data_IF_143483995192
#
_entry.id   IF_143483995192
#
_cell.length_a   1.000
_cell.length_b   1.000
_cell.length_c   1.000
_cell.angle_alpha   90.00
_cell.angle_beta   90.00
_cell.angle_gamma   90.00
#
_symmetry.space_group_name_H-M   'P 1'
#
loop_
_entity.id
_entity.type
_entity.pdbx_description
1 polymer ?
#
# COMPACT_ATOMS: atom_id res chain seq x y z
N UNK A 1 16.69 -2.22 -15.09
CA UNK A 1 15.68 -1.78 -14.14
C UNK A 1 16.30 -2.39 -13.06
N UNK A 2 16.23 -3.87 -12.88
CA UNK A 2 16.85 -4.82 -11.17
C UNK A 2 17.89 -4.13 -10.49
N UNK A 3 19.10 -3.63 -11.42
CA UNK A 3 20.70 -3.61 -11.10
C UNK A 3 20.09 -1.95 -10.06
N UNK A 4 19.73 -0.88 -10.56
CA UNK A 4 19.05 0.46 -10.32
C UNK A 4 18.31 -0.02 -8.99
N UNK A 5 17.33 -0.76 -8.45
CA UNK A 5 16.63 -1.27 -7.87
C UNK A 5 17.00 -1.91 -6.71
N UNK A 6 18.41 -2.58 -6.64
CA UNK A 6 19.23 -2.72 -6.08
C UNK A 6 20.03 -1.53 -5.46
N UNK A 7 20.64 -0.68 -6.54
CA UNK A 7 21.97 -0.28 -6.06
C UNK A 7 20.53 1.23 -5.23
N UNK A 8 19.30 1.49 -5.70
CA UNK A 8 18.82 2.41 -4.80
C UNK A 8 18.33 1.67 -3.28
N UNK A 9 18.23 0.57 -2.81
CA UNK A 9 17.59 -0.30 -1.64
C UNK A 9 19.14 0.04 -0.86
N UNK A 10 20.60 -0.36 -1.28
CA UNK A 10 21.88 -0.62 -0.73
C UNK A 10 22.29 1.08 -0.37
N UNK A 11 21.38 2.20 -1.45
CA UNK A 11 22.09 3.17 -0.85
C UNK A 11 21.11 4.20 -0.42
N UNK A 12 19.83 3.69 -0.33
CA UNK A 12 18.93 3.89 1.39
C UNK A 12 18.78 3.44 2.36
N UNK A 13 19.25 2.47 2.23
CA UNK A 13 20.13 1.51 3.39
C UNK A 13 21.32 1.37 4.29
N UNK A 14 21.88 1.89 3.21
CA UNK A 14 23.80 2.65 3.77
C UNK A 14 23.36 4.18 4.26
N UNK A 15 22.20 4.93 3.52
CA UNK A 15 22.65 6.17 4.24
C UNK A 15 21.52 6.23 5.80
N UNK A 16 20.53 5.24 5.55
CA UNK A 16 19.56 5.08 6.54
C UNK A 16 20.22 4.44 7.82
N UNK A 17 21.35 3.80 8.02
CA UNK A 17 22.42 3.25 8.97
C UNK A 17 23.62 4.76 9.29
N UNK A 18 23.61 5.88 8.92
CA UNK A 18 24.07 6.78 9.04
C UNK A 18 23.42 7.94 10.64
N UNK A 19 22.31 7.56 10.36
CA UNK A 19 21.41 7.98 11.86
C UNK A 19 20.24 8.54 10.96
N UNK A 20 18.91 9.12 12.20
CA UNK A 20 17.54 9.21 11.93
C UNK A 20 17.39 10.42 11.29
N UNK A 21 18.49 11.55 11.82
CA UNK A 21 18.49 13.13 11.59
C UNK A 21 18.49 13.06 10.10
N UNK A 22 19.18 12.46 9.41
CA UNK A 22 19.33 12.42 7.73
C UNK A 22 18.03 11.65 7.18
N UNK A 23 17.66 11.04 7.57
CA UNK A 23 16.40 9.98 7.14
C UNK A 23 14.85 10.36 7.48
N UNK A 24 15.23 11.47 8.13
CA UNK A 24 13.47 12.57 8.98
C UNK A 24 14.45 14.06 7.42
N UNK A 25 15.05 14.30 7.48
CA UNK A 25 14.83 15.49 6.16
C UNK A 25 14.78 15.17 4.90
N UNK A 26 15.07 13.64 4.70
CA UNK A 26 15.04 13.11 3.40
C UNK A 26 13.60 12.25 3.01
N UNK A 27 13.24 12.30 3.98
CA UNK A 27 11.71 11.98 4.27
C UNK A 27 10.62 13.17 4.05
N UNK A 28 10.60 14.59 4.75
CA UNK A 28 10.44 15.27 4.62
C UNK A 28 9.85 15.68 3.08
N UNK A 29 11.37 15.90 2.92
CA UNK A 29 11.33 16.61 1.20
C UNK A 29 10.40 15.80 0.43
N UNK A 30 10.86 14.30 -0.09
CA UNK A 30 10.41 13.71 -0.66
C UNK A 30 8.56 13.46 -0.82
N UNK A 31 8.36 14.15 0.54
CA UNK A 31 6.76 13.13 1.32
C UNK A 31 6.28 14.76 0.71
N UNK A 32 6.91 15.68 0.75
CA UNK A 32 6.26 17.35 0.46
C UNK A 32 6.27 17.19 -0.98
N UNK A 33 7.52 17.17 -1.30
CA UNK A 33 8.07 16.87 -3.56
C UNK A 33 6.42 16.09 -3.21
N UNK A 34 6.32 14.89 -3.41
CA UNK A 34 5.64 13.86 -4.14
C UNK A 34 3.98 14.35 -3.71
N UNK A 35 3.76 15.08 -2.55
CA UNK A 35 2.21 15.16 -2.54
C UNK A 35 2.03 16.50 -3.43
N UNK A 36 2.86 17.21 -3.78
CA UNK A 36 3.02 18.65 -4.67
C UNK A 36 2.95 18.03 -6.34
N UNK A 37 3.53 17.24 -6.29
CA UNK A 37 3.55 16.11 -7.83
C UNK A 37 2.08 15.85 -8.01
N UNK A 38 1.84 15.18 -6.90
CA UNK A 38 0.26 14.73 -7.04
C UNK A 38 -0.49 15.98 -6.97
N UNK A 39 -0.60 16.80 -6.55
CA UNK A 39 -1.57 17.91 -6.40
C UNK A 39 -1.56 19.00 -7.52
N UNK A 40 -0.12 18.92 -7.69
CA UNK A 40 0.26 20.00 -9.35
C UNK A 40 -0.44 18.72 -10.92
N UNK A 41 -0.47 17.28 -10.49
CA UNK A 41 -1.12 16.71 -11.33
C UNK A 41 -2.85 16.54 -11.62
N UNK A 42 -3.11 16.70 -10.13
CA UNK A 42 -4.64 17.05 -9.79
C UNK A 42 -5.14 18.81 -10.30
N UNK A 43 -4.39 19.40 -10.48
CA UNK A 43 -4.88 21.00 -10.57
C UNK A 43 -4.26 20.85 -12.14
N UNK A 44 -3.44 20.32 -12.50
CA UNK A 44 -3.19 20.43 -14.32
C UNK A 44 -4.49 19.64 -15.22
N UNK A 45 -4.64 18.36 -14.37
CA UNK A 45 -6.01 17.86 -14.99
C UNK A 45 -7.62 18.49 -15.10
N UNK A 46 -7.32 19.21 -13.85
CA UNK A 46 -8.86 19.84 -13.52
C UNK A 46 -8.87 21.58 -14.33
N UNK A 47 -7.62 22.15 -14.51
CA UNK A 47 -7.59 23.78 -15.57
C UNK A 47 -7.32 22.89 -16.72
N UNK A 48 -6.21 22.46 -17.04
CA UNK A 48 -5.52 22.42 -18.20
C UNK A 48 -6.14 21.09 -19.04
N UNK A 49 -6.18 20.09 -18.44
CA UNK A 49 -6.78 18.86 -19.37
C UNK A 49 -8.17 18.88 -19.02
N UNK A 50 -9.35 19.85 -19.18
CA UNK A 50 -10.60 19.65 -19.46
C UNK A 50 -10.76 19.02 -21.04
N UNK A 51 -11.66 18.19 -20.76
CA UNK A 51 -11.95 17.57 -22.11
C UNK A 51 -13.72 17.55 -21.92
N UNK A 52 -14.24 18.73 -23.03
CA UNK A 52 -15.61 18.38 -22.81
C UNK A 52 -16.08 17.00 -23.26
N UNK A 53 -15.78 16.42 -24.52
CA UNK A 53 -15.66 14.91 -24.62
C UNK A 53 -15.80 13.65 -24.03
N UNK A 54 -14.75 14.01 -22.94
CA UNK A 54 -14.58 13.24 -22.40
C UNK A 54 -15.58 13.61 -20.67
N UNK A 55 -15.93 14.62 -20.49
CA UNK A 55 -16.82 14.93 -19.71
C UNK A 55 -18.17 15.04 -20.01
N UNK A 56 -18.70 15.18 -21.14
CA UNK A 56 -20.11 14.31 -21.61
C UNK A 56 -20.22 13.04 -21.39
N UNK A 57 -18.95 11.76 -22.16
CA UNK A 57 -19.39 10.95 -22.01
C UNK A 57 -19.11 10.29 -20.42
N UNK A 58 -18.48 10.54 -19.78
CA UNK A 58 -18.23 10.21 -18.44
C UNK A 58 -18.79 10.63 -17.69
N UNK A 59 -19.67 11.93 -17.51
CA UNK A 59 -20.38 12.14 -16.54
C UNK A 59 -21.70 12.87 -16.74
N UNK A 60 -22.29 12.68 -18.12
CA UNK A 60 -23.28 12.90 -18.80
C UNK A 60 -24.62 11.76 -18.33
N UNK A 61 -25.70 11.95 -19.41
CA UNK A 61 -26.92 11.07 -18.73
C UNK A 61 -27.06 10.06 -18.47
N UNK A 62 -25.35 8.99 -19.12
CA UNK A 62 -25.46 7.90 -18.89
C UNK A 62 -24.16 7.62 -17.94
N UNK A 63 -24.17 8.80 -16.89
CA UNK A 63 -23.09 8.41 -15.63
C UNK A 63 -23.93 6.92 -14.43
N UNK A 64 -24.72 7.14 -14.56
CA UNK A 64 -25.28 6.08 -13.39
C UNK A 64 -25.97 4.83 -14.50
N UNK A 65 -25.72 4.88 -15.77
CA UNK A 65 -25.81 3.74 -16.33
C UNK A 65 -24.93 2.90 -16.49
N UNK A 66 -24.91 1.31 -16.60
CA UNK A 66 -23.66 0.10 -16.44
C UNK A 66 -23.74 0.02 -17.84
N UNK A 67 -22.43 -0.08 -18.04
CA UNK A 67 -22.07 -0.06 -19.69
C UNK A 67 -20.27 -1.34 -19.60
N UNK A 68 -20.69 -1.68 -20.42
CA UNK A 68 -20.13 -2.91 -21.02
C UNK A 68 -19.18 -3.91 -19.78
N UNK A 69 -20.55 -4.83 -19.44
CA UNK A 69 -20.24 -6.02 -18.60
C UNK A 69 -19.28 -6.89 -18.83
N UNK A 70 -18.35 -7.04 -18.37
CA UNK A 70 -17.04 -8.08 -18.39
C UNK A 70 -17.59 -8.86 -17.42
N UNK A 71 -17.20 -10.13 -17.50
CA UNK A 71 -17.03 -11.31 -16.52
C UNK A 71 -16.12 -11.30 -15.47
N UNK A 72 -16.71 -10.83 -14.07
CA UNK A 72 -15.40 -10.90 -12.98
C UNK A 72 -15.08 -12.78 -12.83
N UNK A 73 -15.54 -13.29 -13.35
CA UNK A 73 -15.29 -15.21 -13.45
C UNK A 73 -16.20 -16.19 -14.39
N UNK A 74 -15.89 -17.11 -14.71
CA UNK A 74 -16.91 -18.11 -15.51
C UNK A 74 -18.29 -18.04 -15.11
N UNK A 75 -18.89 -17.82 -15.42
CA UNK A 75 -20.83 -17.25 -14.98
C UNK A 75 -21.01 -16.28 -14.09
N UNK A 76 -20.41 -15.80 -13.72
CA UNK A 76 -20.62 -14.03 -13.03
C UNK A 76 -20.16 -12.76 -13.49
N UNK A 77 -21.05 -12.29 -13.93
CA UNK A 77 -21.08 -10.86 -14.70
C UNK A 77 -21.76 -10.27 -13.61
N UNK A 78 -20.76 -8.15 -13.82
CA UNK A 78 -21.52 -7.42 -12.81
C UNK A 78 -22.87 -6.81 -13.24
N UNK A 79 -23.58 -7.98 -14.08
CA UNK A 79 -24.79 -7.53 -13.97
C UNK A 79 -26.13 -7.70 -13.05
N UNK A 80 -25.62 -9.04 -12.11
CA UNK A 80 -26.10 -9.20 -10.86
C UNK A 80 -25.95 -8.79 -9.69
N UNK A 81 -26.51 -8.70 -8.95
CA UNK A 81 -26.39 -7.85 -7.69
C UNK A 81 -24.97 -8.78 -6.82
N UNK A 82 -24.81 -10.38 -7.07
CA UNK A 82 -24.18 -10.75 -6.49
C UNK A 82 -22.92 -10.41 -7.49
N UNK A 83 -22.59 -10.28 -8.55
CA UNK A 83 -21.37 -10.50 -9.48
C UNK A 83 -21.08 -8.84 -9.45
N UNK A 84 -21.55 -7.70 -9.14
CA UNK A 84 -21.43 -6.29 -8.75
C UNK A 84 -20.53 -6.50 -7.55
N UNK A 85 -21.44 -6.77 -6.54
CA UNK A 85 -20.52 -7.43 -5.44
C UNK A 85 -19.25 -7.95 -5.42
N UNK A 86 -19.04 -9.24 -6.40
CA UNK A 86 -17.67 -9.48 -6.52
C UNK A 86 -16.63 -9.07 -7.12
N UNK A 87 -17.33 -7.76 -8.10
CA UNK A 87 -16.37 -7.13 -8.86
C UNK A 87 -15.99 -5.99 -7.87
N UNK A 88 -16.98 -5.14 -7.27
CA UNK A 88 -16.33 -4.27 -6.59
C UNK A 88 -15.35 -5.08 -5.25
N UNK A 89 -15.47 -6.11 -5.06
CA UNK A 89 -14.54 -7.03 -4.04
C UNK A 89 -13.23 -7.04 -4.71
N UNK A 90 -13.09 -7.56 -5.97
CA UNK A 90 -11.73 -7.56 -6.90
C UNK A 90 -11.44 -6.43 -7.27
N UNK A 91 -11.97 -5.54 -7.63
CA UNK A 91 -11.01 -4.44 -8.28
C UNK A 91 -10.43 -3.64 -6.89
N UNK A 92 -11.04 -3.99 -5.68
CA UNK A 92 -10.25 -3.50 -4.08
C UNK A 92 -8.77 -3.90 -4.62
N UNK A 93 -8.52 -4.96 -4.72
CA UNK A 93 -6.81 -4.80 -4.68
C UNK A 93 -6.29 -3.79 -4.86
N UNK A 94 -6.22 -3.18 -6.21
CA UNK A 94 -5.33 -1.99 -6.14
C UNK A 94 -6.06 -0.60 -4.96
N UNK A 95 -6.81 -0.10 -4.97
CA UNK A 95 -6.94 0.25 -3.86
C UNK A 95 -6.45 0.31 -2.75
N UNK A 96 -7.03 -1.33 -2.35
CA UNK A 96 -6.28 -0.83 -0.64
C UNK A 96 -5.16 -1.28 -0.92
N UNK A 97 -3.86 -1.63 -1.60
CA UNK A 97 -2.67 -1.60 -1.75
C UNK A 97 -2.38 0.11 -1.62
N UNK A 98 -3.03 1.01 -2.96
CA UNK A 98 -2.41 2.85 -2.68
C UNK A 98 -3.27 3.08 -1.21
N UNK A 99 -3.68 2.47 -0.29
CA UNK A 99 -3.99 2.94 1.10
C UNK A 99 -3.41 2.13 2.01
N UNK A 100 -2.24 1.25 1.62
CA UNK A 100 -2.06 0.52 3.01
C UNK A 100 -0.45 1.56 3.15
N UNK A 101 -0.34 1.00 4.26
CA UNK A 101 1.28 1.31 5.71
C UNK A 101 0.68 2.40 6.35
N UNK A 102 -0.79 2.90 6.01
CA UNK A 102 -1.14 3.88 7.12
C UNK A 102 -0.83 3.73 8.83
N UNK A 103 -0.93 2.31 9.18
CA UNK A 103 -0.50 1.57 10.55
C UNK A 103 1.10 1.86 11.09
N UNK A 104 2.24 2.47 9.73
CA UNK A 104 3.10 1.89 10.15
C UNK A 104 3.88 3.13 11.09
N UNK A 105 3.05 4.23 10.99
CA UNK A 105 3.66 5.11 12.13
C UNK A 105 3.40 4.89 13.56
N UNK A 106 2.61 3.65 13.73
CA UNK A 106 2.28 2.86 15.12
C UNK A 106 3.66 2.80 15.62
N UNK A 107 5.00 1.88 14.38
CA UNK A 107 6.13 1.66 14.72
C UNK A 107 7.15 2.74 15.20
N UNK A 108 7.00 3.40 15.36
CA UNK A 108 7.76 4.81 15.41
C UNK A 108 7.09 5.72 16.40
N UNK A 109 5.86 4.72 17.24
CA UNK A 109 4.81 5.75 18.51
C UNK A 109 6.39 6.06 19.60
N UNK A 110 7.19 5.19 19.63
CA UNK A 110 8.31 5.68 21.16
C UNK A 110 8.56 6.91 20.65
N UNK A 111 9.29 7.21 19.25
CA UNK A 111 9.17 8.56 18.76
C UNK A 111 8.76 9.29 19.05
N UNK A 112 7.31 9.76 18.65
CA UNK A 112 6.05 10.75 18.50
C UNK A 112 6.04 11.82 19.63
N UNK A 113 6.44 12.74 20.02
CA UNK A 113 5.93 13.58 20.87
C UNK A 113 4.53 13.23 21.19
N UNK A 114 4.56 13.39 22.56
CA UNK A 114 2.51 13.09 22.62
C UNK A 114 1.75 12.30 21.72
N UNK A 115 2.37 11.15 22.05
CA UNK A 115 2.07 10.03 21.52
C UNK A 115 0.46 9.26 21.59
N UNK A 116 -0.08 9.63 22.64
CA UNK A 116 -1.78 9.09 22.99
C UNK A 116 -2.28 10.53 21.97
N UNK A 117 -1.85 11.66 21.77
CA UNK A 117 -3.01 12.69 20.60
C UNK A 117 -2.33 13.02 19.47
N UNK A 118 -0.90 12.90 19.11
CA UNK A 118 -0.38 13.12 17.59
C UNK A 118 -0.85 12.14 17.04
N UNK A 119 -1.20 10.58 17.54
CA UNK A 119 -0.62 9.16 16.65
C UNK A 119 -1.88 9.43 15.92
N UNK A 120 -3.44 9.37 16.87
CA UNK A 120 -4.47 9.47 16.28
C UNK A 120 -4.54 10.39 15.48
N UNK A 121 -4.48 11.47 15.71
CA UNK A 121 -4.62 13.04 14.13
C UNK A 121 -3.88 12.62 13.54
N UNK A 122 -2.58 12.25 13.45
CA UNK A 122 -2.05 12.23 12.46
C UNK A 122 -2.46 11.00 11.07
N UNK A 123 -2.85 9.71 11.97
CA UNK A 123 -3.88 9.22 11.44
C UNK A 123 -4.99 9.42 10.64
N UNK A 124 -6.02 10.35 11.54
CA UNK A 124 -7.10 10.81 10.93
C UNK A 124 -6.83 11.76 9.87
N UNK A 125 -6.17 12.75 9.77
CA UNK A 125 -5.61 13.67 9.22
C UNK A 125 -5.29 13.23 7.85
N UNK A 126 -3.88 12.62 8.35
CA UNK A 126 -3.13 12.15 7.06
C UNK A 126 -3.76 11.75 5.88
N UNK A 127 -4.63 10.40 6.71
CA UNK A 127 -5.27 9.62 6.12
C UNK A 127 -6.36 10.49 4.89
N UNK A 128 -7.81 10.63 6.14
CA UNK A 128 -8.38 12.20 5.36
C UNK A 128 -7.74 12.34 4.14
N UNK A 129 -6.73 13.59 4.16
CA UNK A 129 -5.99 14.76 3.15
C UNK A 129 -5.45 13.34 1.93
N UNK A 130 -4.88 12.50 2.62
CA UNK A 130 -4.11 11.14 1.28
C UNK A 130 -6.25 10.49 0.22
N UNK A 131 -7.17 10.52 1.04
CA UNK A 131 -8.48 10.36 0.57
C UNK A 131 -8.93 11.31 -0.33
N UNK A 132 -8.55 12.34 0.39
CA UNK A 132 -8.81 13.93 -0.99
C UNK A 132 -8.63 14.08 -1.84
N UNK A 133 -7.30 13.92 -1.91
CA UNK A 133 -6.18 14.00 -2.92
C UNK A 133 -6.60 12.50 -4.50
N UNK A 134 -6.46 11.69 -3.44
CA UNK A 134 -6.76 10.56 -4.39
C UNK A 134 -8.45 10.72 -4.79
N UNK A 135 -9.13 11.05 -4.44
CA UNK A 135 -10.52 11.55 -5.23
C UNK A 135 -10.64 12.39 -6.43
N UNK A 136 -9.46 14.03 -5.79
CA UNK A 136 -9.16 14.26 -6.34
C UNK A 136 -8.77 14.24 -7.99
N UNK A 137 -7.93 13.42 -7.62
CA UNK A 137 -6.67 12.35 -9.17
C UNK A 137 -7.69 11.87 -9.82
N UNK A 138 -8.77 11.19 -9.31
CA UNK A 138 -9.57 9.92 -10.08
C UNK A 138 -10.80 11.04 -10.75
N UNK A 139 -10.95 12.45 -10.19
CA UNK A 139 -11.83 13.61 -11.05
C UNK A 139 -11.25 13.96 -11.82
N UNK A 140 -9.92 14.40 -11.96
CA UNK A 140 -8.80 14.85 -12.66
C UNK A 140 -8.97 14.06 -14.02
N UNK A 141 -8.79 12.49 -13.51
CA UNK A 141 -8.58 11.45 -14.73
C UNK A 141 -10.03 11.58 -15.74
N UNK A 142 -10.97 11.59 -15.16
CA UNK A 142 -12.03 11.95 -15.70
C UNK A 142 -12.67 12.82 -16.49
N UNK A 143 -12.27 14.10 -15.88
CA UNK A 143 -12.26 14.82 -16.93
C UNK A 143 -11.55 15.44 -17.93
N UNK A 144 -10.44 14.45 -17.52
CA UNK A 144 -9.23 14.48 -19.05
C UNK A 144 -9.03 13.35 -20.10
N UNK A 145 -9.59 12.17 -19.61
CA UNK A 145 -9.32 10.86 -20.35
C UNK A 145 -11.30 10.42 -20.38
N UNK A 146 -11.47 10.00 -22.02
CA UNK A 146 -12.85 9.25 -21.84
C UNK A 146 -12.63 8.07 -21.22
N UNK A 147 -13.87 7.42 -20.42
CA UNK A 147 -13.31 5.78 -19.82
C UNK A 147 -12.94 5.29 -20.23
N UNK A 148 -13.47 4.84 -21.80
CA UNK A 148 -12.38 3.70 -22.50
C UNK A 148 -10.52 4.12 -22.44
N UNK A 149 -9.93 5.32 -22.56
CA UNK A 149 -9.02 5.15 -22.32
C UNK A 149 -8.41 4.96 -20.69
N UNK A 150 -8.61 5.10 -20.19
CA UNK A 150 -8.98 4.99 -18.73
C UNK A 150 -8.16 3.40 -18.41
N UNK A 151 -9.30 2.45 -19.18
CA UNK A 151 -9.70 1.26 -18.82
C UNK A 151 -8.65 0.54 -19.85
N UNK A 152 -8.24 1.62 -20.65
CA UNK A 152 -6.85 0.54 -21.49
C UNK A 152 -5.28 1.28 -21.49
N UNK A 153 -5.20 2.62 -20.15
CA UNK A 153 -4.24 2.90 -20.47
C UNK A 153 -2.80 1.98 -20.15
N UNK A 154 -2.28 2.35 -20.82
CA UNK A 154 -0.80 1.51 -21.05
C UNK A 154 -0.65 1.48 -19.74
N UNK A 155 0.21 -0.40 -19.76
CA UNK A 155 0.94 -0.22 -18.63
C UNK A 155 -0.01 0.04 -17.20
N UNK A 156 -1.33 0.47 -17.27
CA UNK A 156 -2.17 0.67 -16.35
C UNK A 156 -1.80 2.16 -15.23
N UNK A 157 -0.87 3.21 -16.21
CA UNK A 157 -0.66 3.99 -16.11
C UNK A 157 -1.45 5.41 -16.16
N UNK A 158 -2.36 5.34 -15.59
CA UNK A 158 -3.44 6.47 -16.13
C UNK A 158 -3.29 7.53 -15.84
N UNK A 159 -1.88 8.36 -15.02
CA UNK A 159 -1.47 9.95 -14.91
C UNK A 159 -0.58 10.21 -15.63
N UNK A 160 -0.36 9.06 -16.46
CA UNK A 160 1.10 8.99 -17.88
C UNK A 160 -0.38 9.27 -18.68
N UNK A 161 -1.04 8.53 -19.11
CA UNK A 161 -2.12 9.14 -20.10
C UNK A 161 -2.58 10.11 -19.70
N UNK A 162 -2.94 10.80 -18.92
CA UNK A 162 -3.59 12.27 -18.12
C UNK A 162 -2.42 12.82 -18.66
N UNK A 163 -0.85 13.22 -18.62
CA UNK A 163 -0.50 14.01 -18.95
C UNK A 163 0.30 14.09 -19.99
N UNK A 164 -0.15 12.95 -20.67
CA UNK A 164 -0.01 12.82 -22.23
C UNK A 164 -0.64 13.55 -23.18
N UNK A 165 -2.20 13.33 -23.04
CA UNK A 165 -2.87 14.25 -22.98
C UNK A 165 -3.21 15.67 -23.38
N UNK A 166 -2.87 16.00 -22.00
CA UNK A 166 -2.44 17.44 -21.76
C UNK A 166 -0.87 17.96 -22.10
N UNK A 167 -0.20 17.38 -22.54
CA UNK A 167 1.47 17.51 -22.82
C UNK A 167 1.73 16.42 -23.84
N UNK A 168 0.99 16.58 -25.12
CA UNK A 168 2.01 15.46 -26.11
C UNK A 168 3.19 15.47 -26.07
N UNK A 169 3.74 14.33 -26.43
CA UNK A 169 5.28 14.29 -26.36
C UNK A 169 6.38 14.55 -25.05
N UNK A 170 5.59 15.30 -24.31
CA UNK A 170 6.60 15.68 -22.92
C UNK A 170 5.61 14.47 -21.30
N UNK A 171 4.42 14.48 -21.83
CA UNK A 171 3.80 14.17 -20.55
C UNK A 171 4.23 12.74 -19.54
N UNK A 172 4.82 11.66 -20.81
CA UNK A 172 5.48 10.43 -20.22
C UNK A 172 6.88 11.00 -19.36
N UNK A 173 7.63 12.07 -20.05
CA UNK A 173 8.66 12.25 -19.12
C UNK A 173 8.26 12.85 -17.95
N UNK A 174 7.81 13.61 -17.86
CA UNK A 174 7.39 14.59 -16.58
C UNK A 174 6.76 13.29 -15.96
N UNK A 175 5.89 12.95 -15.76
CA UNK A 175 5.23 11.43 -15.34
C UNK A 175 6.16 10.87 -14.36
N UNK A 176 7.40 10.24 -15.80
CA UNK A 176 8.48 9.71 -15.20
C UNK A 176 9.32 10.03 -14.02
N UNK A 177 9.65 11.56 -14.05
CA UNK A 177 10.41 11.91 -12.99
C UNK A 177 9.46 12.07 -11.74
N UNK A 178 8.22 12.42 -11.44
CA UNK A 178 7.21 12.65 -10.58
C UNK A 178 7.57 10.96 -10.11
N UNK A 179 6.97 10.18 -10.91
CA UNK A 179 7.51 8.36 -10.18
C UNK A 179 8.53 8.22 -9.54
N UNK A 180 9.92 8.69 -10.32
CA UNK A 180 11.12 8.46 -10.08
C UNK A 180 11.30 9.30 -8.19
N UNK A 181 10.89 10.63 -8.11
CA UNK A 181 11.09 11.29 -6.70
C UNK A 181 9.85 10.62 -5.41
N UNK A 182 8.96 10.00 -6.33
CA UNK A 182 8.21 9.32 -5.19
C UNK A 182 8.65 8.41 -4.51
N UNK A 183 8.24 7.43 -5.64
CA UNK A 183 9.08 5.54 -4.91
C UNK A 183 10.50 6.27 -4.30
N UNK A 184 11.31 7.10 -4.64
CA UNK A 184 12.63 7.20 -3.61
C UNK A 184 12.18 7.53 -2.44
N UNK A 185 10.89 8.39 -1.96
CA UNK A 185 10.87 8.69 -1.18
C UNK A 185 10.19 7.69 -0.47
N UNK A 186 8.87 6.97 -1.02
CA UNK A 186 8.34 5.53 -0.36
C UNK A 186 8.92 4.54 0.30
N UNK A 187 10.25 4.37 -0.58
CA UNK A 187 11.48 3.18 -0.01
C UNK A 187 12.08 3.52 0.98
N UNK A 188 12.77 4.97 0.95
CA UNK A 188 12.96 5.87 2.31
C UNK A 188 12.01 5.53 3.53
N UNK A 189 11.34 5.50 3.25
CA UNK A 189 10.00 5.65 4.85
C UNK A 189 9.50 4.17 5.08
N UNK A 190 9.84 3.14 3.78
CA UNK A 190 9.54 2.06 4.35
C UNK A 190 10.80 1.10 4.91
N UNK A 191 11.64 1.22 4.32
CA UNK A 191 12.86 1.41 5.20
C UNK A 191 13.26 1.65 6.62
N UNK A 192 13.04 2.22 6.94
CA UNK A 192 13.13 3.22 8.07
C UNK A 192 11.90 2.79 9.22
N UNK A 193 10.69 2.20 8.59
CA UNK A 193 9.68 2.20 9.54
C UNK A 193 10.13 0.50 9.31
N UNK A 194 9.69 -0.76 8.24
CA UNK A 194 10.46 -2.14 8.92
C UNK A 194 11.72 -2.44 9.28
N UNK A 195 12.17 -1.61 9.35
CA UNK A 195 13.46 -2.21 10.71
C UNK A 195 13.28 -2.09 11.93
N UNK A 196 12.15 -1.37 12.08
CA UNK A 196 11.83 -0.89 13.99
C UNK A 196 10.84 -2.36 14.13
N UNK A 197 10.03 -2.76 12.88
CA UNK A 197 9.32 -4.08 13.10
C UNK A 197 10.04 -5.15 13.60
N UNK A 198 11.49 -5.03 12.68
CA UNK A 198 12.61 -6.56 13.13
C UNK A 198 12.65 -6.32 13.92
N UNK A 199 13.71 -5.07 14.85
CA UNK A 199 14.23 -4.60 15.94
C UNK A 199 13.76 -5.46 17.41
N UNK A 200 11.70 -4.68 17.05
CA UNK A 200 10.95 -5.04 18.71
C UNK A 200 10.72 -6.72 18.10
N UNK A 201 10.91 -7.01 17.16
CA UNK A 201 10.56 -8.92 17.49
C UNK A 201 11.98 -9.28 17.64
N UNK A 202 13.47 -8.48 17.58
CA UNK A 202 14.78 -9.41 18.00
C UNK A 202 14.81 -9.23 19.41
N UNK A 203 14.22 -8.10 20.36
CA UNK A 203 14.14 -7.90 21.23
C UNK A 203 12.88 -8.92 22.00
N UNK A 204 12.05 -9.56 21.31
CA UNK A 204 11.36 -10.15 22.13
C UNK A 204 11.46 -12.16 21.82
N UNK A 205 12.78 -12.15 21.20
CA UNK A 205 13.38 -13.10 20.92
C UNK A 205 13.01 -14.23 19.83
N UNK A 206 12.24 -13.44 19.24
CA UNK A 206 11.41 -13.69 17.93
C UNK A 206 11.94 -13.43 16.33
N UNK A 207 13.21 -13.25 16.92
CA UNK A 207 14.25 -12.83 15.54
C UNK A 207 15.54 -12.87 15.98
N UNK A 208 16.30 -13.08 14.68
CA UNK A 208 17.86 -12.55 14.58
C UNK A 208 18.70 -11.85 15.98
N UNK A 209 18.89 -12.65 16.53
CA UNK A 209 19.77 -11.62 17.79
C UNK A 209 20.63 -10.55 17.52
N UNK A 210 20.93 -10.36 16.45
CA UNK A 210 22.14 -8.97 15.79
C UNK A 210 20.98 -8.28 15.69
N UNK A 211 19.89 -8.86 15.05
CA UNK A 211 18.77 -6.99 14.72
C UNK A 211 18.48 -6.27 16.13
N UNK A 212 18.66 -7.13 17.25
CA UNK A 212 18.35 -5.86 18.54
C UNK A 212 19.28 -5.10 18.41
N UNK A 213 20.78 -4.88 18.07
CA UNK A 213 21.51 -3.97 18.53
C UNK A 213 21.51 -2.85 17.56
N UNK A 214 21.42 -1.75 18.60
CA UNK A 214 21.61 -0.43 18.27
C UNK A 214 23.16 -0.04 17.53
N UNK A 215 23.40 0.64 16.56
CA UNK A 215 24.58 1.20 16.43
C UNK A 215 24.79 2.69 16.72
N UNK A 216 25.90 3.50 16.68
CA UNK A 216 26.73 4.40 17.29
C UNK A 216 25.49 5.96 17.00
N UNK A 217 25.01 5.63 15.99
CA UNK A 217 23.32 6.59 15.19
C UNK A 217 22.17 6.38 16.20
N UNK A 218 22.45 5.80 16.92
CA UNK A 218 20.70 5.36 17.59
C UNK A 218 20.30 4.08 16.78
N UNK A 219 20.42 3.90 15.75
CA UNK A 219 19.65 2.95 14.70
C UNK A 219 19.91 1.23 14.77
N UNK A 220 18.69 0.25 14.17
CA UNK A 220 19.16 -1.17 14.19
C UNK A 220 19.55 -1.12 12.92
N UNK A 221 21.35 -1.04 12.81
CA UNK A 221 21.77 -1.15 11.60
C UNK A 221 21.79 -2.22 10.98
N UNK A 222 21.71 -3.45 11.91
CA UNK A 222 21.67 -4.84 11.28
C UNK A 222 20.12 -5.72 10.74
N UNK A 223 19.37 -4.74 11.54
CA UNK A 223 17.73 -4.75 11.11
C UNK A 223 17.77 -4.41 9.48
N UNK A 224 18.55 -3.37 9.81
CA UNK A 224 17.92 -2.78 8.33
C UNK A 224 18.79 -3.17 7.05
N UNK A 225 20.33 -3.93 7.44
CA UNK A 225 21.01 -4.67 6.45
C UNK A 225 20.22 -6.02 6.41
N UNK A 226 19.62 -6.95 7.18
CA UNK A 226 18.75 -7.99 6.54
C UNK A 226 18.04 -7.57 6.01
N UNK A 227 17.00 -6.65 6.26
CA UNK A 227 15.74 -6.23 5.55
C UNK A 227 16.24 -5.55 3.96
N UNK A 228 17.14 -4.98 3.86
CA UNK A 228 17.83 -4.18 2.40
C UNK A 228 18.22 -5.66 1.40
N UNK A 229 19.01 -6.48 2.16
CA UNK A 229 19.51 -8.20 1.64
C UNK A 229 18.33 -8.64 0.65
N UNK A 230 17.19 -8.75 2.01
CA UNK A 230 16.04 -9.71 1.44
C UNK A 230 15.25 -9.10 0.16
N UNK A 231 15.14 -7.73 0.45
CA UNK A 231 14.75 -7.09 -0.41
C UNK A 231 15.29 -6.52 -1.90
N UNK A 232 16.42 -6.98 -1.63
CA UNK A 232 17.83 -7.24 -2.75
C UNK A 232 17.68 -8.22 -3.64
N UNK A 233 17.27 -8.90 -2.71
CA UNK A 233 17.09 -10.66 -3.49
C UNK A 233 15.54 -11.03 -3.98
N UNK A 234 14.91 -10.46 -3.47
CA UNK A 234 13.60 -10.40 -3.80
C UNK A 234 12.96 -9.68 -5.34
N UNK A 235 14.04 -8.73 -5.11
CA UNK A 235 14.11 -7.79 -6.93
C UNK A 235 14.35 -8.74 -7.77
N UNK A 236 15.38 -9.41 -7.65
CA UNK A 236 16.04 -10.49 -8.70
C UNK A 236 15.28 -11.55 -10.01
N UNK A 237 14.59 -12.39 -9.15
CA UNK A 237 13.93 -13.11 -9.94
C UNK A 237 12.85 -12.65 -10.45
N UNK A 238 12.35 -13.42 -12.15
CA UNK A 238 11.92 -12.90 -13.28
C UNK A 238 10.76 -13.86 -12.64
N UNK A 239 9.43 -13.69 -12.82
CA UNK A 239 8.16 -14.59 -12.95
C UNK A 239 7.34 -14.74 -14.18
N UNK A 240 7.27 -15.70 -14.69
CA UNK A 240 6.53 -15.55 -16.36
C UNK A 240 5.05 -15.75 -15.84
N UNK A 241 4.10 -14.68 -15.81
CA UNK A 241 2.55 -14.64 -16.14
C UNK A 241 2.30 -15.43 -17.01
N UNK A 242 1.48 -16.80 -16.82
CA UNK A 242 1.00 -17.48 -18.10
C UNK A 242 -0.10 -16.04 -18.81
N UNK A 243 -0.80 -15.94 -17.66
CA UNK A 243 -2.55 -15.25 -18.25
C UNK A 243 -1.40 -13.85 -19.26
N UNK A 244 -0.46 -12.92 -19.06
CA UNK A 244 -0.38 -11.92 -19.33
C UNK A 244 0.36 -12.40 -20.57
N UNK A 245 0.96 -14.01 -20.46
CA UNK A 245 2.25 -14.38 -21.37
C UNK A 245 3.24 -13.31 -21.55
N UNK A 246 3.38 -12.98 -20.43
CA UNK A 246 4.58 -11.87 -20.51
C UNK A 246 5.33 -12.01 -19.18
N UNK A 247 6.84 -12.20 -19.14
CA UNK A 247 8.46 -11.88 -18.03
C UNK A 247 7.59 -11.17 -16.97
N UNK A 248 7.23 -10.91 -15.54
CA UNK A 248 6.89 -10.16 -14.42
C UNK A 248 8.18 -10.11 -14.02
N UNK A 249 8.04 -9.33 -12.55
CA UNK A 249 9.12 -9.53 -12.00
C UNK A 249 8.59 -10.39 -10.87
N UNK A 250 8.54 -10.89 -9.64
CA UNK A 250 8.76 -11.68 -8.79
C UNK A 250 7.78 -10.60 -7.69
N UNK A 251 8.40 -8.89 -7.81
CA UNK A 251 7.66 -8.32 -6.92
C UNK A 251 6.35 -8.00 -7.07
N UNK A 252 5.83 -7.72 -8.91
CA UNK A 252 4.65 -7.52 -8.44
C UNK A 252 3.67 -8.66 -7.93
N UNK A 253 4.29 -9.63 -8.45
CA UNK A 253 3.15 -10.68 -7.40
C UNK A 253 3.19 -10.98 -5.94
N UNK A 254 4.16 -10.60 -5.80
CA UNK A 254 3.94 -10.57 -3.93
C UNK A 254 3.82 -9.75 -3.71
N UNK A 255 3.57 -8.10 -4.28
CA UNK A 255 2.57 -7.12 -3.87
C UNK A 255 1.05 -7.72 -3.99
N UNK A 256 1.08 -8.43 -4.96
CA UNK A 256 -0.84 -9.13 -5.14
C UNK A 256 -0.92 -9.98 -3.60
N UNK A 257 0.31 -10.52 -3.71
CA UNK A 257 -0.04 -12.06 -2.46
C UNK A 257 0.43 -10.96 -1.51
N UNK A 258 0.57 -10.01 -0.99
CA UNK A 258 0.85 -9.10 0.43
C UNK A 258 -1.06 -8.42 0.64
N UNK A 259 -1.25 -8.54 0.03
CA UNK A 259 -2.71 -7.40 0.60
C UNK A 259 -3.90 -8.62 1.31
N UNK A 260 -4.17 -10.18 0.33
CA UNK A 260 -4.72 -10.78 1.35
C UNK A 260 -4.26 -11.25 2.80
N UNK A 261 -2.63 -11.61 3.01
CA UNK A 261 -2.03 -11.79 4.05
C UNK A 261 -2.12 -10.50 5.08
N UNK A 262 -2.38 -9.16 4.60
CA UNK A 262 -2.45 -7.90 5.58
C UNK A 262 -3.60 -7.83 6.01
N UNK A 263 -4.81 -7.93 5.11
CA UNK A 263 -6.48 -7.90 5.74
C UNK A 263 -6.33 -9.26 6.45
N UNK A 264 -6.06 -10.40 6.65
CA UNK A 264 -5.73 -11.68 7.60
C UNK A 264 -5.37 -10.57 8.98
N UNK A 265 -4.45 -10.56 9.11
CA UNK A 265 -3.54 -9.67 10.31
C UNK A 265 -4.08 -8.48 10.70
N UNK A 266 -5.18 -7.73 9.58
CA UNK A 266 -6.04 -6.42 10.11
C UNK A 266 -7.25 -6.77 10.66
N UNK A 267 -7.80 -8.11 10.64
CA UNK A 267 -9.11 -8.73 11.15
C UNK A 267 -8.68 -9.29 12.33
N UNK A 268 -7.66 -9.99 12.39
CA UNK A 268 -7.08 -10.51 13.60
C UNK A 268 -6.61 -9.53 14.82
N UNK A 269 -5.98 -8.25 14.07
CA UNK A 269 -5.76 -7.00 14.86
C UNK A 269 -6.51 -5.86 15.69
N UNK A 270 -7.91 -6.02 14.74
CA UNK A 270 -9.18 -5.36 14.93
C UNK A 270 -9.69 -6.31 16.06
N UNK A 271 -10.27 -7.99 15.91
CA UNK A 271 -10.02 -8.98 16.73
C UNK A 271 -9.70 -8.68 18.06
N UNK A 272 -8.61 -8.86 17.89
CA UNK A 272 -7.86 -8.01 19.53
C UNK A 272 -8.13 -7.31 20.25
N UNK A 273 -8.87 -6.20 19.65
CA UNK A 273 -9.35 -5.47 20.51
C UNK A 273 -10.93 -6.39 21.43
N UNK A 274 -11.82 -6.96 20.72
CA UNK A 274 -12.82 -7.25 21.28
C UNK A 274 -12.23 -8.14 22.22
N UNK A 275 -11.26 -9.12 21.93
CA UNK A 275 -10.91 -10.15 23.13
C UNK A 275 -10.63 -9.36 24.03
N UNK A 276 -9.35 -8.29 23.89
CA UNK A 276 -8.69 -7.37 25.02
C UNK A 276 -9.44 -6.69 25.99
N UNK A 277 -10.98 -6.22 25.45
CA UNK A 277 -12.21 -5.55 26.17
C UNK A 277 -13.03 -6.56 26.81
N UNK A 278 -12.86 -7.95 26.40
CA UNK A 278 -13.68 -8.74 27.40
C UNK A 278 -12.27 -9.22 28.85
N UNK A 279 -10.93 -9.30 28.05
CA UNK A 279 -10.03 -10.38 29.52
C UNK A 279 -9.25 -8.82 30.01
N UNK A 280 -9.24 -7.79 29.95
CA UNK A 280 -8.63 -6.62 30.77
C UNK A 280 -9.77 -5.62 30.29
N UNK A 281 -10.92 -5.75 30.84
CA UNK A 281 -11.63 -4.67 31.28
C UNK A 281 -11.51 -3.37 31.89
N UNK A 282 -10.67 -3.52 32.84
CA UNK A 282 -9.88 -2.39 33.79
C UNK A 282 -8.48 -2.01 33.25
N UNK A 283 -8.06 -2.26 32.35
CA UNK A 283 -6.84 -1.72 31.69
C UNK A 283 -6.62 -0.29 30.46
N UNK A 284 -5.98 0.49 31.47
CA UNK A 284 -6.05 2.07 31.49
C UNK A 284 -6.18 2.34 29.52
N UNK A 285 -6.90 2.76 29.04
CA UNK A 285 -6.86 3.11 27.11
C UNK A 285 -6.96 4.60 27.48
N UNK A 286 -5.68 4.86 27.30
CA UNK A 286 -5.91 6.31 26.73
C UNK A 286 -5.90 6.49 25.73
N UNK A 287 -6.64 5.89 25.01
CA UNK A 287 -7.64 6.27 23.41
C UNK A 287 -8.41 5.09 23.67
N UNK A 288 -10.04 5.88 22.99
CA UNK A 288 -11.03 4.63 22.80
C UNK A 288 -10.84 4.78 21.87
N UNK A 289 -11.45 3.34 21.17
CA UNK A 289 -11.98 3.10 19.43
C UNK A 289 -12.98 3.96 19.22
N UNK A 290 -13.41 5.03 18.25
CA UNK A 290 -14.24 5.67 18.00
C UNK A 290 -15.36 4.88 17.53
N UNK A 291 -16.63 4.88 17.99
CA UNK A 291 -17.73 3.56 17.88
C UNK A 291 -17.60 2.08 17.70
N UNK A 292 -17.28 1.66 18.76
CA UNK A 292 -17.18 1.09 19.22
C UNK A 292 -18.24 0.38 19.92
N UNK A 293 -18.56 -0.62 19.28
CA UNK A 293 -18.41 -1.75 19.24
C UNK A 293 -18.58 -2.05 17.18
N UNK A 294 -19.54 -0.84 16.92
CA UNK A 294 -20.31 -1.06 15.65
C UNK A 294 -19.30 -0.91 14.20
N UNK A 295 -18.08 0.12 14.60
CA UNK A 295 -17.09 0.78 13.39
C UNK A 295 -16.16 -0.47 13.15
N UNK A 296 -15.80 -0.77 14.65
CA UNK A 296 -14.63 -2.47 14.10
C UNK A 296 -14.98 -3.28 13.75
N UNK A 297 -16.48 -4.21 14.21
CA UNK A 297 -17.11 -5.14 13.56
C UNK A 297 -17.39 -4.58 12.18
N UNK A 298 -17.96 -3.82 11.46
CA UNK A 298 -18.55 -3.12 10.56
C UNK A 298 -17.23 -3.87 9.64
N UNK A 299 -16.08 -2.72 10.14
CA UNK A 299 -13.99 -2.77 9.35
C UNK A 299 -14.18 -4.70 9.37
N UNK A 300 -14.27 -5.38 10.33
CA UNK A 300 -13.48 -7.08 9.99
C UNK A 300 -15.10 -7.57 9.11
N UNK A 301 -16.04 -7.21 9.32
CA UNK A 301 -16.54 -8.07 8.47
C UNK A 301 -16.51 -7.61 6.95
N UNK A 302 -16.51 -6.34 6.30
CA UNK A 302 -16.10 -5.75 5.38
C UNK A 302 -14.67 -6.51 4.33
N UNK A 303 -13.91 -6.21 5.47
CA UNK A 303 -12.47 -7.44 5.79
C UNK A 303 -12.13 -8.42 4.95
N UNK A 304 -13.50 -8.91 5.73
CA UNK A 304 -13.45 -10.22 5.24
C UNK A 304 -14.71 -11.17 4.69
N UNK A 305 -15.26 -10.47 4.02
CA UNK A 305 -16.05 -10.62 3.26
C UNK A 305 -15.24 -10.17 1.87
N UNK A 306 -14.45 -8.82 1.70
CA UNK A 306 -13.14 -9.02 0.66
C UNK A 306 -12.48 -10.05 0.55
N UNK A 307 -11.97 -10.26 1.77
CA UNK A 307 -11.01 -11.57 1.96
C UNK A 307 -11.83 -13.03 0.79
N UNK A 308 -12.83 -13.05 1.84
CA UNK A 308 -13.59 -14.51 1.34
C UNK A 308 -13.39 -13.95 -0.72
N UNK A 309 -13.81 -13.48 -1.33
CA UNK A 309 -14.38 -12.99 -2.59
C UNK A 309 -12.82 -13.19 -3.23
N UNK A 310 -11.85 -12.17 -2.83
CA UNK A 310 -10.45 -12.88 -3.25
C UNK A 310 -9.54 -14.26 -3.01
N UNK A 311 -10.14 -14.90 -2.20
CA UNK A 311 -9.94 -16.46 -1.82
C UNK A 311 -10.98 -17.30 -3.10
N UNK A 312 -11.93 -16.86 -3.40
CA UNK A 312 -12.66 -17.54 -4.51
C UNK A 312 -12.84 -17.25 -6.01
N UNK A 313 -12.48 -16.08 -6.24
CA UNK A 313 -12.32 -15.58 -7.40
C UNK A 313 -10.61 -15.17 -8.04
N UNK A 314 -9.98 -14.76 -7.37
CA UNK A 314 -8.16 -14.09 -7.35
C UNK A 314 -7.46 -15.64 -6.61
N UNK A 315 -7.95 -16.59 -7.38
CA UNK A 315 -6.67 -18.04 -5.96
C UNK A 315 -5.03 -17.84 -6.22
N UNK A 316 -5.13 -17.60 -7.49
CA UNK A 316 -3.42 -17.72 -7.93
C UNK A 316 -2.66 -16.24 -6.95
N UNK A 317 -3.36 -15.20 -6.99
CA UNK A 317 -2.88 -14.15 -5.97
C UNK A 317 -2.90 -14.59 -4.27
N UNK A 318 -4.22 -15.15 -3.90
CA UNK A 318 -4.18 -14.90 -2.44
C UNK A 318 -3.97 -15.76 -1.80
N UNK A 319 -3.69 -17.79 -2.80
CA UNK A 319 -3.14 -19.25 -1.97
C UNK A 319 -1.63 -18.68 -1.96
N UNK A 320 -0.91 -17.93 -2.47
CA UNK A 320 0.45 -18.31 -2.65
C UNK A 320 0.69 -17.21 -1.03
N UNK A 321 -0.21 -15.73 -0.85
CA UNK A 321 0.43 -15.22 -0.12
C UNK A 321 0.01 -15.95 1.63
N UNK A 322 -1.32 -16.80 1.44
CA UNK A 322 -1.61 -17.75 2.56
C UNK A 322 -0.33 -18.38 2.93
N UNK A 323 0.20 -19.27 2.03
CA UNK A 323 1.09 -19.67 1.89
C UNK A 323 2.02 -19.73 2.65
N UNK A 324 3.05 -18.42 2.28
CA UNK A 324 4.28 -17.35 2.63
C UNK A 324 3.55 -16.98 4.44
N UNK A 325 2.64 -16.95 4.75
CA UNK A 325 2.27 -16.38 6.05
C UNK A 325 2.11 -17.91 7.16
N UNK A 326 1.57 -18.63 6.59
CA UNK A 326 1.64 -20.17 7.62
C UNK A 326 3.27 -21.11 7.31
N UNK A 327 3.94 -20.59 6.42
CA UNK A 327 5.63 -20.79 6.49
C UNK A 327 6.41 -19.90 7.91
N UNK A 328 5.37 -18.93 8.39
CA UNK A 328 5.76 -18.17 9.09
C UNK A 328 5.75 -18.96 10.50
N UNK A 329 5.13 -20.00 10.85
CA UNK A 329 4.80 -20.87 11.62
C UNK A 329 5.82 -22.17 11.94
N UNK A 330 6.42 -22.89 10.97
CA UNK A 330 7.42 -23.72 11.75
C UNK A 330 8.44 -22.97 11.92
N UNK A 331 8.76 -21.71 10.87
CA UNK A 331 9.83 -20.66 11.28
C UNK A 331 9.96 -19.77 12.31
N UNK A 332 8.88 -19.63 13.47
CA UNK A 332 8.72 -19.21 14.37
C UNK A 332 8.45 -20.72 15.80
N UNK A 333 8.24 -21.59 15.21
CA UNK A 333 9.00 -22.77 16.20
C UNK A 333 10.32 -22.72 16.40
N UNK A 334 11.03 -23.09 14.99
CA UNK A 334 12.32 -23.05 15.10
C UNK A 334 13.18 -22.00 15.56
N UNK A 335 12.64 -21.17 15.70
CA UNK A 335 13.37 -19.21 16.40
C UNK A 335 12.91 -19.55 18.05
N UNK A 336 12.06 -20.08 18.07
CA UNK A 336 11.58 -20.16 19.62
C UNK A 336 12.44 -21.13 20.61
N UNK A 337 12.78 -22.76 19.76
CA UNK A 337 13.45 -23.69 20.17
C UNK A 337 15.15 -22.91 19.94
N UNK A 338 15.08 -22.28 18.98
CA UNK A 338 16.57 -21.90 19.00
C UNK A 338 17.45 -21.07 19.84
N UNK A 339 16.54 -20.50 20.97
CA UNK A 339 16.89 -19.51 21.70
C UNK A 339 16.77 -19.39 22.84
#
# INVERSE_FOLDING_TARGET
>A
AQLVGILLIALLTWTNTRGLEYGKIVQNIFTTTKMGALFGLIVLGLVAGWNAKAVHGNFGVDFWTPRNFDPVSAGITAATAFGLFAAICVSQTGSLFSSDAWNNITFTAGEVKNPMRNIPLSLALGTGAVIAMYLLANVAYLVTLPFAEIQHAPSDRVATATLEAIFPGKGAVMMAVFIMISTFGCMNGLILAGARASYAMARDKLFFRRAHSLNKAKVPAWALVLQGAWSAFLVLPRTYDVQKQSYGNLYSNLLDYVISAALIFYILTVAGIFRLRATRPDADRPYRAFGYPVIPALYMLGAAAVLVVLFLYKPSSTWPGLVIVLIGVPVYALFRRAQ
#
